data_IF_544541648041
#
_entry.id   IF_544541648041
#
_cell.length_a   1.000
_cell.length_b   1.000
_cell.length_c   1.000
_cell.angle_alpha   90.00
_cell.angle_beta   90.00
_cell.angle_gamma   90.00
#
_symmetry.space_group_name_H-M   'P 1'
#
loop_
_entity.id
_entity.type
_entity.pdbx_description
1 polymer ?
#
# COMPACT_ATOMS: atom_id res chain seq x y z
N UNK A 1 -16.05 -16.62 7.66
CA UNK A 1 -15.96 -15.36 8.38
C UNK A 1 -14.82 -14.80 8.29
N UNK A 2 -14.33 -13.29 7.56
CA UNK A 2 -13.77 -13.03 6.98
C UNK A 2 -12.73 -11.82 8.19
N UNK A 3 -11.40 -12.04 8.58
CA UNK A 3 -10.59 -11.37 9.32
C UNK A 3 -11.04 -9.96 9.49
N UNK A 4 -10.98 -9.30 8.03
CA UNK A 4 -11.18 -8.31 7.81
C UNK A 4 -12.13 -7.22 8.19
N UNK A 5 -13.47 -8.31 8.24
CA UNK A 5 -14.79 -7.93 8.92
C UNK A 5 -14.51 -7.94 10.16
N UNK A 6 -13.97 -8.41 10.41
CA UNK A 6 -13.67 -8.78 12.28
C UNK A 6 -12.44 -7.66 12.66
N UNK A 7 -11.91 -6.83 12.03
CA UNK A 7 -10.77 -6.44 12.15
C UNK A 7 -11.79 -4.43 12.42
N UNK A 8 -12.71 -4.41 11.70
CA UNK A 8 -13.75 -3.42 11.82
C UNK A 8 -14.02 -2.99 13.63
N UNK A 9 -14.21 -4.17 13.67
CA UNK A 9 -15.11 -4.78 14.84
C UNK A 9 -14.11 -4.19 16.15
N UNK A 10 -12.77 -5.06 16.00
CA UNK A 10 -12.84 -5.65 17.57
C UNK A 10 -11.30 -4.77 18.21
N UNK A 11 -12.02 -3.13 18.36
CA UNK A 11 -11.46 -2.48 19.28
C UNK A 11 -10.07 -1.79 18.80
N UNK A 12 -9.92 -0.45 19.03
CA UNK A 12 -10.11 0.21 20.24
C UNK A 12 -9.03 -0.43 21.76
N UNK A 13 -8.17 -1.15 21.44
CA UNK A 13 -7.32 -0.99 22.93
C UNK A 13 -6.39 -1.81 22.25
N UNK A 14 -5.25 -1.41 22.43
CA UNK A 14 -3.50 -1.86 23.03
C UNK A 14 -2.53 -2.66 22.07
N UNK A 15 -1.99 -1.64 21.48
CA UNK A 15 -0.12 -1.54 21.37
C UNK A 15 0.53 -3.10 21.30
N UNK A 16 1.37 -3.26 20.25
CA UNK A 16 2.79 -2.91 20.21
C UNK A 16 3.44 -4.73 20.32
N UNK A 17 4.33 -4.90 19.19
CA UNK A 17 5.38 -5.85 19.77
C UNK A 17 6.76 -5.70 18.65
N UNK A 18 7.75 -5.63 18.29
CA UNK A 18 8.46 -5.92 16.93
C UNK A 18 10.01 -6.81 17.38
N UNK A 19 10.67 -6.93 15.94
CA UNK A 19 11.86 -7.82 16.07
C UNK A 19 12.32 -7.89 14.71
N UNK A 20 13.54 -8.35 14.29
CA UNK A 20 14.96 -7.89 14.22
C UNK A 20 15.75 -7.64 13.14
N UNK A 21 16.64 -6.59 12.99
CA UNK A 21 17.54 -6.52 11.96
C UNK A 21 18.69 -7.52 11.67
N UNK A 22 18.84 -8.02 10.07
CA UNK A 22 19.60 -8.23 10.37
C UNK A 22 19.91 -8.83 8.46
N UNK A 23 21.16 -8.53 7.43
CA UNK A 23 21.56 -8.73 6.46
C UNK A 23 22.51 -8.29 5.48
N UNK A 24 23.90 -9.17 4.94
CA UNK A 24 24.82 -8.39 4.41
C UNK A 24 24.32 -7.81 3.16
N UNK A 25 24.99 -6.64 2.97
CA UNK A 25 23.95 -5.51 2.24
C UNK A 25 23.61 -5.74 0.49
N UNK A 26 22.44 -6.14 0.41
CA UNK A 26 21.82 -6.01 -0.77
C UNK A 26 21.45 -4.05 -1.03
N UNK A 27 21.91 -3.63 -2.26
CA UNK A 27 21.72 -2.63 -2.66
C UNK A 27 20.58 -1.90 -2.55
N UNK A 28 20.35 -0.72 -1.61
CA UNK A 28 18.79 -0.46 -0.80
C UNK A 28 18.20 -0.10 -2.46
N UNK A 29 18.19 -0.02 -3.54
CA UNK A 29 17.22 0.00 -4.53
C UNK A 29 16.67 -1.99 -4.38
N UNK A 30 17.48 -2.72 -4.62
CA UNK A 30 17.10 -4.08 -4.99
C UNK A 30 16.28 -4.76 -3.29
N UNK A 31 16.83 -4.17 -2.16
CA UNK A 31 16.33 -4.58 -1.07
C UNK A 31 14.75 -3.73 -0.75
N UNK A 32 13.88 -2.60 -1.31
CA UNK A 32 12.95 -2.05 -1.33
C UNK A 32 12.03 -2.72 -2.85
N UNK A 33 12.91 -3.35 -3.88
CA UNK A 33 12.05 -4.19 -4.48
C UNK A 33 12.07 -5.39 -4.39
N UNK A 34 12.39 -5.95 -3.39
CA UNK A 34 12.16 -7.27 -3.12
C UNK A 34 11.12 -7.22 -2.00
N UNK A 35 11.06 -6.28 -1.32
CA UNK A 35 9.35 -5.11 -0.05
C UNK A 35 8.06 -5.10 -0.81
N UNK A 36 8.70 -4.22 -2.17
CA UNK A 36 7.74 -4.27 -2.69
C UNK A 36 6.73 -5.87 -3.31
N UNK A 37 7.87 -6.51 -3.92
CA UNK A 37 7.49 -7.55 -4.31
C UNK A 37 6.86 -8.78 -3.28
N UNK A 38 7.34 -8.78 -1.95
CA UNK A 38 7.26 -10.05 -1.10
C UNK A 38 5.62 -9.61 -0.26
N UNK A 39 5.71 -8.32 -0.07
CA UNK A 39 4.99 -7.67 0.57
C UNK A 39 4.10 -6.86 0.27
N UNK A 40 4.03 -5.89 -0.41
CA UNK A 40 3.42 -4.56 -0.82
C UNK A 40 2.03 -4.79 -2.19
N UNK A 41 2.77 -6.03 -3.30
CA UNK A 41 2.12 -6.48 -4.56
C UNK A 41 0.83 -7.29 -4.14
N UNK A 42 1.66 -8.24 -3.26
CA UNK A 42 0.54 -9.41 -2.94
C UNK A 42 -0.94 -8.47 -1.72
N UNK A 43 -0.50 -7.57 -1.48
CA UNK A 43 -1.57 -6.84 -0.21
C UNK A 43 -2.34 -6.05 -1.33
N UNK A 44 -1.70 -5.56 -2.21
CA UNK A 44 -2.88 -4.46 -3.46
C UNK A 44 -3.39 -5.63 -3.86
N UNK A 45 -3.15 -6.98 -4.65
CA UNK A 45 -3.84 -7.96 -5.33
C UNK A 45 -5.11 -8.69 -4.40
N UNK A 46 -4.74 -8.38 -2.70
CA UNK A 46 -5.58 -9.24 -2.12
C UNK A 46 -6.87 -8.01 -2.00
N UNK A 47 -6.24 -6.35 -1.99
CA UNK A 47 -7.30 -5.71 -1.94
C UNK A 47 -8.31 -5.45 -3.23
N UNK A 48 -7.46 -5.82 -4.19
CA UNK A 48 -8.35 -5.82 -5.37
C UNK A 48 -9.45 -7.09 -5.49
N UNK A 49 -9.27 -8.46 -4.79
CA UNK A 49 -9.86 -9.32 -5.04
C UNK A 49 -11.42 -9.10 -4.06
N UNK A 50 -11.00 -8.36 -3.19
CA UNK A 50 -12.13 -7.82 -1.87
C UNK A 50 -13.17 -6.99 -2.43
N UNK A 51 -12.81 -5.65 -3.28
CA UNK A 51 -13.29 -4.74 -3.97
C UNK A 51 -13.98 -5.12 -5.09
N UNK A 52 -13.59 -6.42 -5.60
CA UNK A 52 -14.14 -6.84 -6.55
C UNK A 52 -16.25 -6.98 -6.61
N UNK A 53 -16.34 -6.96 -5.22
CA UNK A 53 -17.68 -6.89 -5.34
C UNK A 53 -18.65 -6.03 -5.87
N UNK A 54 -17.84 -4.50 -4.65
CA UNK A 54 -18.58 -3.72 -4.99
C UNK A 54 -18.13 -2.79 -6.49
N UNK A 55 -17.46 -3.56 -7.32
CA UNK A 55 -17.12 -2.63 -8.63
C UNK A 55 -16.15 -1.90 -9.00
N UNK A 56 -15.20 -2.17 -7.75
CA UNK A 56 -13.98 -1.46 -7.40
C UNK A 56 -12.35 -2.24 -7.55
N UNK A 57 -11.57 -1.57 -8.46
CA UNK A 57 -10.38 -2.27 -9.00
C UNK A 57 -9.20 -1.42 -8.39
N UNK A 58 -8.10 -2.03 -7.73
CA UNK A 58 -6.70 -1.84 -7.15
C UNK A 58 -6.09 -1.25 -8.89
N UNK A 59 -6.25 -0.13 -8.90
CA UNK A 59 -4.99 -0.04 -10.16
C UNK A 59 -3.62 0.44 -9.67
N UNK A 60 -2.60 0.13 -10.40
CA UNK A 60 -1.34 0.69 -9.59
C UNK A 60 -0.33 0.79 -11.10
N UNK A 61 0.91 1.28 -10.66
CA UNK A 61 2.17 0.90 -11.64
C UNK A 61 3.24 1.25 -10.68
N UNK A 62 4.39 0.55 -11.07
CA UNK A 62 5.49 -0.11 -10.64
C UNK A 62 6.67 0.37 -11.03
N UNK A 63 7.94 0.91 -10.21
CA UNK A 63 8.91 1.44 -10.98
C UNK A 63 9.81 -0.04 -9.93
N UNK A 64 10.31 -0.78 -10.28
CA UNK A 64 11.18 -2.37 -9.80
C UNK A 64 12.38 -2.28 -10.45
N UNK A 65 12.57 -1.09 -11.24
CA UNK A 65 13.96 -1.25 -12.48
C UNK A 65 14.75 -1.14 -11.70
N UNK A 66 16.30 -2.29 -11.73
CA UNK A 66 17.15 -1.49 -10.80
C UNK A 66 18.28 -0.77 -11.32
N UNK A 67 18.26 -0.36 -12.90
CA UNK A 67 18.64 0.76 -13.80
C UNK A 67 18.13 2.00 -13.22
N UNK A 68 16.69 2.36 -12.35
CA UNK A 68 16.30 3.24 -12.42
C UNK A 68 17.01 4.34 -11.68
N UNK A 69 17.73 5.42 -11.69
CA UNK A 69 18.35 6.43 -10.70
C UNK A 69 17.69 6.71 -9.72
N UNK A 70 15.95 6.26 -9.38
CA UNK A 70 14.90 6.63 -8.16
C UNK A 70 15.03 5.77 -7.68
N UNK A 71 14.54 5.94 -6.34
CA UNK A 71 13.67 4.33 -5.50
C UNK A 71 12.99 3.38 -5.76
N UNK A 72 12.85 2.69 -5.38
CA UNK A 72 12.19 1.72 -5.70
C UNK A 72 10.57 2.32 -5.29
N UNK A 73 9.29 1.86 -6.50
CA UNK A 73 7.96 2.65 -5.52
C UNK A 73 7.21 2.15 -6.64
N UNK A 74 6.23 2.58 -5.72
CA UNK A 74 4.55 1.78 -6.68
C UNK A 74 3.67 2.87 -6.31
N UNK A 75 3.21 3.82 -7.29
CA UNK A 75 1.87 4.18 -7.55
C UNK A 75 0.59 3.40 -7.11
N UNK A 76 -0.51 3.51 -6.64
CA UNK A 76 -1.17 3.21 -6.49
C UNK A 76 -3.00 3.88 -6.73
N UNK A 77 -3.99 3.26 -7.18
CA UNK A 77 -5.23 4.29 -7.33
C UNK A 77 -6.73 3.73 -7.25
N UNK A 78 -7.62 4.08 -6.60
CA UNK A 78 -9.04 2.78 -6.89
C UNK A 78 -9.52 3.61 -7.81
N UNK A 79 -10.45 3.17 -8.32
CA UNK A 79 -10.86 3.22 -9.30
C UNK A 79 -12.29 1.87 -10.35
N UNK A 80 -13.49 2.46 -11.00
CA UNK A 80 -14.53 1.38 -11.68
C UNK A 80 -13.84 0.20 -11.94
N UNK A 81 -14.36 -0.80 -12.02
CA UNK A 81 -14.09 -1.85 -12.77
C UNK A 81 -14.28 -1.28 -14.26
N UNK A 82 -15.37 -0.72 -14.49
CA UNK A 82 -16.12 -1.01 -15.58
C UNK A 82 -16.14 0.72 -16.03
N UNK A 83 -15.74 0.95 -17.20
CA UNK A 83 -15.80 2.12 -17.84
C UNK A 83 -16.84 2.76 -18.08
N UNK A 84 -17.69 3.03 -17.21
CA UNK A 84 -19.40 3.57 -17.19
C UNK A 84 -18.99 4.79 -17.14
N UNK A 85 -18.30 5.85 -17.78
CA UNK A 85 -18.49 7.13 -17.78
C UNK A 85 -18.83 8.55 -16.76
N UNK A 86 -18.80 7.54 -15.52
CA UNK A 86 -19.63 8.47 -14.41
C UNK A 86 -18.68 8.57 -13.07
N UNK A 87 -17.85 7.44 -12.70
CA UNK A 87 -17.37 7.28 -11.37
C UNK A 87 -16.06 7.86 -11.54
N UNK A 88 -15.30 8.59 -10.79
CA UNK A 88 -14.26 9.38 -10.87
C UNK A 88 -12.91 8.34 -10.37
N UNK A 89 -11.78 8.61 -10.94
CA UNK A 89 -10.70 7.45 -10.31
C UNK A 89 -10.62 7.91 -8.82
N UNK A 90 -9.95 7.27 -7.71
CA UNK A 90 -9.65 7.46 -6.65
C UNK A 90 -8.28 8.74 -6.69
N UNK A 91 -7.85 9.28 -6.03
CA UNK A 91 -6.48 10.16 -5.35
C UNK A 91 -5.60 8.47 -5.79
N UNK A 92 -4.21 9.03 -6.45
CA UNK A 92 -3.24 8.51 -7.15
C UNK A 92 -2.33 8.48 -5.50
N UNK A 93 -2.08 7.62 -5.05
CA UNK A 93 -0.95 7.18 -3.46
C UNK A 93 0.29 7.00 -4.25
N UNK A 94 1.48 7.74 -3.49
CA UNK A 94 3.21 6.73 -3.95
C UNK A 94 3.68 6.52 -2.74
N UNK A 95 3.97 5.22 -2.69
CA UNK A 95 4.59 4.43 -2.13
C UNK A 95 5.98 4.06 -2.19
N UNK A 96 7.08 4.99 -1.50
CA UNK A 96 8.60 5.05 -2.05
C UNK A 96 9.45 4.14 -0.90
N UNK A 97 10.12 3.77 -1.69
CA UNK A 97 11.29 2.78 -0.35
C UNK A 97 12.47 3.05 -0.52
N UNK A 98 12.65 4.37 0.56
CA UNK A 98 14.01 4.94 0.33
C UNK A 98 15.14 4.14 1.21
N UNK A 99 16.79 4.34 0.67
CA UNK A 99 17.65 4.02 0.99
C UNK A 99 17.40 2.51 1.43
N UNK A 100 16.45 1.52 0.77
CA UNK A 100 15.98 0.51 1.35
C UNK A 100 15.90 0.43 2.43
N UNK A 101 15.34 0.97 2.84
CA UNK A 101 14.67 0.71 4.47
C UNK A 101 13.63 1.85 5.15
N UNK A 102 13.47 2.68 4.70
CA UNK A 102 11.71 3.39 4.94
C UNK A 102 11.18 3.72 4.07
N UNK A 103 9.76 3.14 4.31
CA UNK A 103 8.51 3.37 3.54
C UNK A 103 7.81 5.22 3.38
N UNK A 104 7.92 5.16 2.22
CA UNK A 104 6.98 6.31 2.84
C UNK A 104 5.89 6.45 1.90
N UNK A 105 4.40 7.34 2.09
CA UNK A 105 3.79 7.23 1.85
C UNK A 105 3.59 8.86 1.34
N UNK A 106 3.22 9.04 -0.05
CA UNK A 106 3.05 10.27 -0.41
C UNK A 106 1.26 10.53 -1.02
N UNK A 107 0.96 11.40 -0.49
CA UNK A 107 -0.60 11.46 -0.80
C UNK A 107 -0.88 12.68 -1.43
N UNK A 108 -1.50 12.94 -3.03
CA UNK A 108 -2.06 14.01 -3.13
C UNK A 108 -2.58 15.24 -2.44
N UNK A 109 -1.69 16.29 -2.12
CA UNK A 109 -1.61 17.65 -1.73
C UNK A 109 -1.36 17.97 0.37
N UNK A 110 -0.71 16.22 0.62
CA UNK A 110 -0.23 15.89 1.79
C UNK A 110 1.31 16.19 1.40
N UNK A 111 1.63 16.18 2.59
CA UNK A 111 3.61 16.07 3.01
C UNK A 111 3.76 14.59 3.16
N UNK A 112 4.59 14.20 2.84
CA UNK A 112 4.91 12.54 2.55
C UNK A 112 5.00 12.41 3.90
N UNK A 113 3.90 11.10 4.50
CA UNK A 113 4.76 10.41 5.55
C UNK A 113 5.42 9.31 5.37
N UNK A 114 6.44 9.40 7.34
CA UNK A 114 7.12 8.01 6.78
C UNK A 114 6.10 6.90 7.53
N UNK A 115 5.68 5.87 7.08
CA UNK A 115 4.91 4.78 7.48
C UNK A 115 5.94 3.86 8.35
N UNK A 116 6.96 3.49 8.26
CA UNK A 116 7.78 2.85 8.76
C UNK A 116 9.15 2.29 7.85
N UNK A 117 10.34 1.75 9.19
CA UNK A 117 10.67 0.94 8.45
C UNK A 117 10.43 -0.47 7.59
N UNK A 118 11.03 -0.98 7.07
CA UNK A 118 10.48 -2.25 5.50
C UNK A 118 10.39 -3.30 6.67
N UNK A 119 11.09 -3.24 7.56
CA UNK A 119 10.82 -4.70 8.53
C UNK A 119 9.63 -4.81 9.31
N UNK A 120 9.09 -3.25 10.16
CA UNK A 120 7.98 -2.85 10.31
C UNK A 120 6.50 -2.87 9.70
N UNK A 121 6.79 -2.62 8.83
CA UNK A 121 5.35 -2.27 7.43
C UNK A 121 5.26 -3.54 6.76
N UNK A 122 4.35 -4.43 7.35
CA UNK A 122 4.44 -5.81 7.10
C UNK A 122 3.09 -5.83 6.27
N UNK A 123 2.30 -7.08 5.84
CA UNK A 123 1.26 -6.91 5.30
C UNK A 123 0.00 -6.47 5.87
N UNK A 124 0.14 -6.83 6.99
CA UNK A 124 -1.17 -5.89 8.16
C UNK A 124 -1.06 -4.71 7.87
N UNK A 125 -0.06 -4.03 8.11
CA UNK A 125 0.33 -2.34 7.85
C UNK A 125 -0.07 -1.74 6.13
N UNK A 126 0.58 -2.91 5.15
CA UNK A 126 -0.54 -2.66 4.01
C UNK A 126 -1.93 -2.37 3.68
N UNK A 127 -2.32 -3.27 4.53
CA UNK A 127 -3.89 -3.64 4.60
C UNK A 127 -4.39 -2.48 5.30
N UNK A 128 -3.61 -2.10 5.76
CA UNK A 128 -4.59 -0.78 7.14
C UNK A 128 -4.57 0.58 6.01
N UNK A 129 -3.06 0.48 5.07
CA UNK A 129 -2.87 1.94 4.37
C UNK A 129 -4.02 1.86 3.15
N UNK A 130 -4.55 0.01 2.72
CA UNK A 130 -4.86 0.74 1.45
C UNK A 130 -6.62 0.22 1.92
N UNK A 131 -7.14 -0.04 3.26
CA UNK A 131 -8.42 0.32 3.79
C UNK A 131 -8.96 1.42 4.14
N UNK A 132 -7.48 2.22 4.43
CA UNK A 132 -7.57 4.15 4.43
C UNK A 132 -8.09 5.11 3.19
N UNK A 133 -7.33 4.07 2.35
CA UNK A 133 -7.52 4.39 0.66
C UNK A 133 -8.93 4.33 0.10
N UNK A 134 -9.72 2.72 1.07
CA UNK A 134 -10.57 2.63 0.19
C UNK A 134 -11.73 3.47 0.55
N UNK A 135 -11.72 3.95 2.04
CA UNK A 135 -11.73 4.56 2.93
C UNK A 135 -12.60 5.99 2.36
N UNK A 136 -11.36 6.21 1.92
CA UNK A 136 -11.54 7.88 1.10
C UNK A 136 -11.88 7.96 0.02
N UNK A 137 -11.96 6.90 -1.04
CA UNK A 137 -12.47 6.35 -2.16
C UNK A 137 -13.99 6.19 -1.99
N UNK A 138 -14.22 5.35 -1.23
CA UNK A 138 -15.93 5.73 -0.89
C UNK A 138 -16.20 6.91 -0.49
N UNK A 139 -15.56 7.71 0.48
CA UNK A 139 -16.32 8.95 0.70
C UNK A 139 -16.33 10.12 -0.53
N UNK A 140 -14.95 9.67 -1.65
CA UNK A 140 -15.73 10.86 -2.72
C UNK A 140 -16.53 10.29 -3.84
N UNK A 141 -17.53 9.08 -3.58
CA UNK A 141 -18.24 8.39 -4.62
C UNK A 141 -19.97 9.25 -3.87
N UNK A 142 -20.07 9.55 -2.62
CA UNK A 142 -21.13 9.92 -1.76
C UNK A 142 -21.59 8.77 -1.20
#
# INVERSE_FOLDING_TARGET
MGRIGDAFRAERRDTAAAPPAGGAGTAPFDRGAAWVRDVLLPALAQADAELAGDGVAVRFDSNLDPRSTNHAHVDFWLAPRDDHGGVPHGPRHSINVREGRDVWLFRPGEPGRVLGPIEAVDAAACEEMLANAAAEYARLLG
#
